data_IF_202495925947
#
_entry.id   IF_202495925947
#
_cell.length_a   1.000
_cell.length_b   1.000
_cell.length_c   1.000
_cell.angle_alpha   90.00
_cell.angle_beta   90.00
_cell.angle_gamma   90.00
#
_symmetry.space_group_name_H-M   'P 1'
#
loop_
_entity.id
_entity.type
_entity.pdbx_description
1 polymer ?
#
# COMPACT_ATOMS: atom_id res chain seq x y z
N UNK A 1 14.07 -2.98 0.57
CA UNK A 1 13.77 -2.86 2.08
C UNK A 1 12.59 -1.86 2.69
N UNK A 2 11.75 -2.01 3.47
CA UNK A 2 10.57 -1.56 4.21
C UNK A 2 11.10 -0.33 4.64
N UNK A 3 10.41 0.79 4.90
CA UNK A 3 9.92 2.14 5.43
C UNK A 3 9.11 2.57 6.33
N UNK A 4 7.41 2.55 5.76
CA UNK A 4 6.78 2.40 6.47
C UNK A 4 5.85 1.41 7.14
N UNK A 5 6.52 0.27 6.65
CA UNK A 5 5.87 -0.81 7.35
C UNK A 5 6.46 -0.82 9.02
N UNK A 6 7.93 -0.60 9.17
CA UNK A 6 8.51 -0.36 10.35
C UNK A 6 7.71 0.75 11.25
N UNK A 7 7.00 1.50 10.72
CA UNK A 7 6.26 2.24 11.84
C UNK A 7 5.14 1.66 12.49
N UNK A 8 4.79 0.69 11.88
CA UNK A 8 3.73 -0.03 12.33
C UNK A 8 3.94 -0.93 13.64
N UNK A 9 2.79 -0.45 15.08
CA UNK A 9 3.74 -1.57 15.94
C UNK A 9 2.99 -3.11 15.87
N UNK A 10 3.19 -3.77 16.46
CA UNK A 10 3.09 -5.72 16.15
C UNK A 10 1.78 -5.36 16.17
N UNK A 11 1.02 -5.22 17.15
CA UNK A 11 -0.67 -4.90 16.90
C UNK A 11 -1.11 -4.36 16.03
N UNK A 12 -0.88 -3.22 15.24
CA UNK A 12 -1.12 -3.31 13.90
C UNK A 12 -1.13 -4.13 12.53
N UNK A 13 0.42 -4.28 12.68
CA UNK A 13 0.92 -5.26 11.95
C UNK A 13 -0.07 -7.15 11.74
N UNK A 14 -0.38 -7.03 12.75
CA UNK A 14 -0.47 -8.58 12.86
C UNK A 14 -2.40 -8.32 12.96
N UNK A 15 -3.03 -7.25 13.05
CA UNK A 15 -4.62 -7.24 12.99
C UNK A 15 -5.14 -6.18 11.60
N UNK A 16 -4.19 -6.31 10.56
CA UNK A 16 -4.73 -5.59 9.68
C UNK A 16 -5.84 -5.87 8.60
N UNK A 17 -7.17 -5.59 8.60
CA UNK A 17 -8.28 -5.85 8.22
C UNK A 17 -8.47 -5.80 7.26
N UNK A 18 -8.00 -4.12 6.77
CA UNK A 18 -8.24 -3.94 4.51
C UNK A 18 -6.85 -2.92 4.41
N UNK A 19 -7.11 -3.85 3.28
CA UNK A 19 -5.32 -3.08 2.64
C UNK A 19 -5.79 -2.20 1.26
N UNK A 20 -6.48 -1.50 1.22
CA UNK A 20 -6.81 -0.50 0.16
C UNK A 20 -5.70 0.37 -0.64
N UNK A 21 -5.17 0.63 -1.33
CA UNK A 21 -4.30 1.26 -1.48
C UNK A 21 -5.16 2.07 -3.55
N UNK A 22 -4.63 3.27 -4.10
CA UNK A 22 -5.13 4.40 -4.84
C UNK A 22 -3.39 4.92 -5.48
N UNK A 23 -3.44 4.71 -6.30
CA UNK A 23 -2.42 5.25 -7.10
C UNK A 23 -2.28 6.11 -8.35
N UNK A 24 -2.05 7.14 -8.44
CA UNK A 24 -1.10 7.81 -10.01
C UNK A 24 0.30 7.60 -10.25
N UNK A 25 0.26 8.28 -11.36
CA UNK A 25 1.81 8.13 -11.66
C UNK A 25 3.20 9.22 -10.78
N UNK A 26 2.46 9.91 -9.79
CA UNK A 26 3.36 10.64 -8.96
C UNK A 26 3.20 10.64 -7.58
N UNK A 27 2.19 9.68 -7.29
CA UNK A 27 1.41 9.83 -5.73
C UNK A 27 0.86 7.93 -5.39
N UNK A 28 1.63 7.86 -4.50
CA UNK A 28 0.58 5.94 -4.05
C UNK A 28 0.23 6.25 -2.82
N UNK A 29 -1.08 6.20 -2.37
CA UNK A 29 -1.46 6.26 -1.45
C UNK A 29 -2.12 4.57 -0.40
N UNK A 30 -1.70 4.48 0.35
CA UNK A 30 -1.77 3.17 1.10
C UNK A 30 -2.83 3.35 2.22
N UNK A 31 -4.07 2.34 2.35
CA UNK A 31 -4.91 2.73 3.61
C UNK A 31 -4.97 1.47 4.03
N UNK A 32 -4.57 1.58 5.20
CA UNK A 32 -4.94 0.07 6.49
C UNK A 32 -5.74 0.36 7.33
N UNK A 33 -6.43 -0.36 7.39
CA UNK A 33 -7.75 -0.52 8.41
C UNK A 33 -7.13 -1.62 9.46
N UNK A 34 -6.87 -1.58 10.60
CA UNK A 34 -6.50 -2.41 11.84
C UNK A 34 -7.43 -1.88 13.24
N UNK A 35 -8.96 -2.95 13.24
CA UNK A 35 -9.36 -3.20 14.29
C UNK A 35 -8.63 -3.02 15.76
N UNK A 36 -9.46 -2.25 16.47
CA UNK A 36 -8.87 -2.41 18.13
C UNK A 36 -9.85 -2.57 19.41
N UNK A 37 -9.56 -3.17 20.18
CA UNK A 37 -10.94 -2.92 21.54
C UNK A 37 -11.23 -1.04 21.50
N UNK A 38 -10.59 -0.23 21.05
CA UNK A 38 -10.61 1.19 21.90
C UNK A 38 -11.63 1.27 19.92
N UNK A 39 -12.01 0.79 18.81
CA UNK A 39 -11.93 1.70 17.47
C UNK A 39 -11.51 0.64 16.77
N UNK A 40 -11.94 1.37 15.28
CA UNK A 40 -10.32 1.15 13.98
C UNK A 40 -9.82 2.36 13.75
N UNK A 41 -8.41 1.89 13.96
CA UNK A 41 -7.29 2.72 13.65
C UNK A 41 -7.18 2.78 11.92
N UNK A 42 -6.67 4.17 11.45
CA UNK A 42 -6.76 4.33 9.69
C UNK A 42 -5.55 4.50 9.85
N UNK A 43 -4.77 3.85 9.03
CA UNK A 43 -3.55 4.32 8.58
C UNK A 43 -3.47 4.86 7.11
N UNK A 44 -2.81 5.93 7.19
CA UNK A 44 -2.65 6.20 5.80
C UNK A 44 -1.38 6.73 5.40
N UNK A 45 -0.70 6.24 4.85
CA UNK A 45 0.41 5.98 4.58
C UNK A 45 0.64 6.89 2.43
N UNK A 46 1.58 8.23 2.72
CA UNK A 46 1.16 8.54 1.15
C UNK A 46 3.40 8.20 0.48
N UNK A 47 3.25 7.41 -0.41
CA UNK A 47 4.55 7.84 -1.18
C UNK A 47 4.27 8.77 -2.45
N UNK A 48 5.32 10.00 -1.99
CA UNK A 48 4.75 10.90 -3.35
C UNK A 48 6.38 11.14 -3.62
N UNK A 49 6.18 10.93 -5.35
CA UNK A 49 7.98 11.28 -5.81
C UNK A 49 8.17 12.80 -6.04
N UNK A 50 9.42 12.69 -5.63
CA UNK A 50 9.67 14.05 -5.69
C UNK A 50 11.43 14.07 -6.41
N UNK A 51 11.09 14.73 -7.60
CA UNK A 51 12.41 13.97 -8.65
C UNK A 51 12.28 12.41 -8.69
N UNK A 52 13.87 11.97 -9.03
CA UNK A 52 13.93 10.74 -8.57
C UNK A 52 13.95 10.08 -6.89
N UNK A 53 13.60 11.12 -6.17
CA UNK A 53 13.17 10.65 -4.71
C UNK A 53 11.77 10.28 -4.36
N UNK A 54 11.32 9.81 -3.23
CA UNK A 54 10.11 9.90 -2.53
C UNK A 54 10.83 10.15 -1.18
N UNK A 55 9.14 10.84 -1.11
CA UNK A 55 8.85 11.42 0.08
C UNK A 55 7.61 10.56 1.00
N UNK A 56 7.83 9.55 2.04
CA UNK A 56 7.26 8.55 2.37
C UNK A 56 6.86 9.79 3.80
N UNK A 57 5.09 9.60 3.83
CA UNK A 57 4.41 10.45 5.13
C UNK A 57 3.42 9.40 5.46
N UNK A 58 3.50 9.67 6.69
CA UNK A 58 2.18 8.95 7.67
C UNK A 58 1.90 9.70 9.18
N UNK A 59 0.65 10.07 9.32
CA UNK A 59 0.48 11.44 10.44
C UNK A 59 1.79 11.79 10.56
N UNK A 60 2.51 11.93 11.35
CA UNK A 60 3.77 13.22 12.26
C UNK A 60 4.86 12.51 11.57
N UNK A 61 5.24 11.03 10.74
CA UNK A 61 5.81 10.21 10.25
C UNK A 61 6.13 10.72 9.03
N UNK A 62 8.22 11.36 8.78
CA UNK A 62 8.55 11.53 7.35
C UNK A 62 9.54 11.13 7.09
N UNK A 63 10.08 10.23 5.66
CA UNK A 63 11.40 9.93 5.35
C UNK A 63 11.09 9.90 3.95
N UNK A 64 12.23 11.00 3.64
CA UNK A 64 12.86 10.63 2.14
C UNK A 64 13.84 9.85 2.22
N UNK A 65 13.16 9.07 0.94
CA UNK A 65 14.13 7.78 0.19
C UNK A 65 14.43 7.77 -1.34
N UNK A 66 15.76 7.56 -1.39
CA UNK A 66 16.52 7.90 -2.41
C UNK A 66 15.83 7.03 -3.71
N UNK A 67 14.78 6.52 -3.96
CA UNK A 67 14.62 5.53 -4.79
C UNK A 67 13.21 5.86 -5.37
N UNK A 68 13.02 5.37 -6.45
CA UNK A 68 11.15 5.86 -6.80
C UNK A 68 10.12 4.74 -6.37
N UNK A 69 9.20 6.17 -6.17
CA UNK A 69 7.95 5.63 -5.55
C UNK A 69 7.51 4.23 -5.43
N UNK A 70 7.51 3.42 -6.72
CA UNK A 70 7.03 2.51 -7.03
C UNK A 70 7.84 1.24 -5.98
N UNK A 71 9.04 1.46 -5.99
CA UNK A 71 9.45 0.23 -5.28
C UNK A 71 9.57 0.57 -3.93
N UNK A 72 9.66 1.89 -3.04
CA UNK A 72 9.54 1.79 -2.49
C UNK A 72 7.92 1.31 -1.22
N UNK A 73 6.79 1.85 -2.77
CA UNK A 73 5.70 1.47 -1.66
C UNK A 73 5.69 -0.21 -2.16
N UNK A 74 6.32 -0.73 -3.28
CA UNK A 74 6.04 -2.22 -3.11
C UNK A 74 7.24 -3.01 -2.29
N UNK A 75 8.43 -1.98 -1.62
CA UNK A 75 8.94 -2.63 -0.73
C UNK A 75 8.50 -3.07 0.75
N UNK A 76 7.42 -2.14 1.00
CA UNK A 76 6.31 -1.80 1.88
C UNK A 76 5.66 -2.68 2.04
N UNK A 77 4.42 -2.86 0.65
CA UNK A 77 4.05 -3.88 0.58
C UNK A 77 4.04 -5.17 0.36
N UNK A 78 5.00 -5.77 0.03
CA UNK A 78 5.60 -7.02 0.12
C UNK A 78 5.63 -7.10 1.97
N UNK A 79 5.70 -6.28 2.20
CA UNK A 79 6.12 -6.76 3.76
C UNK A 79 5.01 -6.71 4.87
N UNK A 80 3.89 -6.23 4.56
CA UNK A 80 2.73 -6.41 4.48
C UNK A 80 2.03 -7.39 4.31
N UNK A 81 2.27 -8.15 3.17
CA UNK A 81 1.51 -8.93 2.54
C UNK A 81 1.84 -10.30 2.86
N UNK A 82 3.39 -10.40 3.51
CA UNK A 82 4.46 -11.70 3.90
C UNK A 82 3.52 -11.70 5.33
N UNK A 83 3.09 -11.01 5.78
CA UNK A 83 3.27 -10.96 7.47
C UNK A 83 1.63 -10.43 7.82
N UNK A 84 0.88 -10.83 7.22
CA UNK A 84 -0.26 -10.91 7.02
C UNK A 84 -1.14 -12.18 7.49
N UNK A 85 -1.49 -12.78 8.58
CA UNK A 85 -1.73 -14.04 9.07
C UNK A 85 -3.40 -13.95 8.99
N UNK A 86 -3.90 -13.33 9.27
CA UNK A 86 -5.46 -12.93 9.83
C UNK A 86 -6.13 -12.55 8.08
N UNK A 87 -7.55 -13.31 8.16
CA UNK A 87 -8.26 -13.16 6.87
C UNK A 87 -8.41 -11.54 6.74
N UNK A 88 -7.94 -10.82 5.88
CA UNK A 88 -8.22 -9.38 5.26
C UNK A 88 -10.12 -9.51 5.04
N UNK A 89 -10.69 -8.67 5.32
CA UNK A 89 -12.34 -8.29 4.98
C UNK A 89 -12.02 -7.89 3.79
N UNK A 90 -11.17 -6.91 3.24
CA UNK A 90 -10.77 -6.36 1.67
C UNK A 90 -9.27 -6.47 1.56
N UNK A 91 -9.17 -6.54 -0.01
CA UNK A 91 -7.75 -6.32 -0.59
C UNK A 91 -8.24 -5.26 -1.77
N UNK A 92 -7.60 -4.36 -1.47
CA UNK A 92 -8.51 -3.74 -3.33
C UNK A 92 -7.28 -2.46 -3.56
N UNK A 93 -7.51 -2.64 -4.93
CA UNK A 93 -6.27 -1.90 -5.67
C UNK A 93 -7.38 -0.91 -6.49
N UNK A 94 -7.00 0.59 -6.00
CA UNK A 94 -8.00 1.45 -7.49
C UNK A 94 -6.78 2.26 -7.76
N UNK A 95 -7.13 1.80 -9.43
CA UNK A 95 -6.57 2.66 -10.75
C UNK A 95 -7.37 4.19 -10.54
N UNK A 96 -6.98 5.07 -10.10
CA UNK A 96 -7.73 6.52 -9.86
C UNK A 96 -6.87 7.75 -11.04
N UNK A 97 -7.27 8.10 -11.99
CA UNK A 97 -6.50 9.33 -11.77
C UNK A 97 -6.92 10.33 -11.27
N UNK A 98 -7.59 10.24 -10.49
CA UNK A 98 -8.71 11.12 -9.42
C UNK A 98 -8.24 10.67 -7.98
N UNK A 99 -6.91 10.88 -7.49
CA UNK A 99 -6.82 11.03 -5.90
C UNK A 99 -6.95 12.28 -5.10
N UNK A 100 -7.84 12.25 -4.36
CA UNK A 100 -8.29 13.16 -3.59
C UNK A 100 -8.70 14.49 -3.97
N UNK A 101 -9.28 14.46 -5.00
CA UNK A 101 -9.64 15.49 -5.57
C UNK A 101 -9.08 16.24 -6.84
N UNK A 102 -7.59 15.99 -6.94
CA UNK A 102 -6.86 16.58 -7.97
C UNK A 102 -6.82 15.68 -9.18
N UNK A 103 -6.65 15.89 -10.32
CA UNK A 103 -6.34 15.24 -11.52
C UNK A 103 -4.84 14.72 -11.48
N UNK A 104 -4.56 13.58 -10.96
CA UNK A 104 -3.21 13.23 -11.47
C UNK A 104 -3.23 12.63 -12.43
N UNK A 105 -2.03 12.40 -13.61
CA UNK A 105 -1.49 11.72 -13.88
C UNK A 105 -2.04 10.12 -14.26
N UNK A 106 -2.62 9.32 -14.71
CA UNK A 106 -3.28 8.07 -14.50
C UNK A 106 -1.68 6.81 -14.66
N UNK A 107 -1.52 6.61 -13.72
CA UNK A 107 -0.18 5.22 -13.39
C UNK A 107 0.09 4.93 -15.33
N UNK A 108 1.12 4.83 -15.35
CA UNK A 108 1.77 3.96 -16.76
C UNK A 108 1.45 2.93 -16.44
N UNK A 109 1.17 2.08 -17.65
CA UNK A 109 1.41 0.63 -17.52
C UNK A 109 2.60 -0.22 -16.97
N UNK A 110 3.51 0.16 -17.28
CA UNK A 110 5.17 -0.16 -16.97
C UNK A 110 5.03 -0.13 -15.28
N UNK A 111 4.34 0.69 -14.95
CA UNK A 111 4.47 1.08 -12.95
C UNK A 111 3.20 0.00 -12.63
N UNK A 112 2.16 -0.49 -13.39
CA UNK A 112 1.24 -1.09 -12.78
C UNK A 112 1.81 -2.52 -12.82
N UNK A 113 2.42 -2.41 -14.04
CA UNK A 113 2.70 -4.29 -14.10
C UNK A 113 4.22 -4.34 -13.03
N UNK A 114 4.90 -3.32 -12.80
CA UNK A 114 5.87 -3.54 -11.42
C UNK A 114 5.13 -3.76 -10.27
N UNK A 115 3.97 -3.04 -9.93
CA UNK A 115 3.38 -3.37 -8.46
C UNK A 115 2.61 -4.86 -8.93
N UNK A 116 2.31 -5.22 -10.04
CA UNK A 116 1.23 -6.61 -9.53
C UNK A 116 2.70 -7.51 -9.92
N UNK A 117 3.54 -7.41 -10.29
CA UNK A 117 4.28 -8.06 -10.33
C UNK A 117 5.31 -8.52 -8.83
N UNK A 118 5.41 -7.51 -7.99
CA UNK A 118 5.58 -7.15 -6.86
C UNK A 118 4.17 -7.83 -6.18
N UNK A 119 3.31 -7.99 -6.05
CA UNK A 119 2.15 -8.41 -5.26
C UNK A 119 2.43 -9.77 -5.63
N UNK A 120 2.26 -10.06 -6.58
CA UNK A 120 2.26 -11.58 -7.19
C UNK A 120 3.55 -12.00 -6.47
N UNK A 121 4.68 -11.69 -5.85
CA UNK A 121 5.84 -12.11 -6.49
C UNK A 121 5.99 -12.54 -4.37
N UNK A 122 5.09 -11.41 -3.44
CA UNK A 122 4.82 -10.98 -2.12
C UNK A 122 3.84 -12.46 -2.11
N UNK A 123 2.64 -12.25 -2.41
CA UNK A 123 2.05 -13.55 -2.96
C UNK A 123 3.06 -15.44 -2.86
N UNK A 124 3.51 -15.03 -3.38
CA UNK A 124 4.31 -16.70 -3.99
C UNK A 124 5.30 -17.19 -2.89
N UNK A 125 5.94 -16.30 -2.03
CA UNK A 125 6.78 -16.22 -1.23
C UNK A 125 6.11 -16.54 0.10
N UNK A 126 4.92 -16.48 0.33
CA UNK A 126 4.07 -16.50 1.65
C UNK A 126 4.20 -18.71 2.06
N UNK A 127 4.35 -18.94 2.82
CA UNK A 127 4.22 -20.45 3.08
C UNK A 127 2.41 -20.88 3.56
N UNK A 128 1.66 -19.73 3.07
CA UNK A 128 0.25 -20.22 3.05
C UNK A 128 -0.19 -19.16 2.49
N UNK A 129 -1.62 -19.25 1.71
CA UNK A 129 -2.75 -18.85 0.83
C UNK A 129 -3.09 -17.53 2.08
N UNK A 130 -2.90 -16.06 1.16
CA UNK A 130 -3.42 -14.82 1.52
C UNK A 130 -5.04 -15.08 1.59
N UNK A 131 -5.67 -15.20 2.68
CA UNK A 131 -7.09 -15.04 2.69
C UNK A 131 -7.75 -13.65 2.73
N UNK A 132 -8.40 -13.51 2.22
CA UNK A 132 -9.64 -12.34 1.79
C UNK A 132 -10.98 -12.39 1.56
N UNK A 133 -12.19 -11.94 2.42
CA UNK A 133 -13.17 -12.06 1.71
C UNK A 133 -13.89 -11.40 1.00
N UNK A 134 -13.05 -10.11 0.37
CA UNK A 134 -13.01 -9.43 -0.85
C UNK A 134 -11.54 -9.12 -1.68
N UNK A 135 -11.82 -9.73 -2.84
CA UNK A 135 -10.66 -8.90 -3.52
C UNK A 135 -11.42 -7.73 -4.80
N UNK A 136 -10.44 -7.00 -5.02
CA UNK A 136 -11.27 -5.63 -6.35
C UNK A 136 -10.25 -5.24 -6.37
N UNK A 137 -10.31 -4.91 -7.51
CA UNK A 137 -9.47 -4.06 -8.86
C UNK A 137 -10.58 -3.39 -9.44
N UNK A 138 -10.53 -1.63 -9.47
CA UNK A 138 -10.73 -0.57 -9.59
C UNK A 138 -10.11 0.03 -10.60
N UNK A 139 -10.98 0.19 -11.73
CA UNK A 139 -10.36 1.61 -12.95
C UNK A 139 -11.36 2.42 -12.72
N UNK A 140 -11.43 3.43 -12.36
CA UNK A 140 -11.82 4.97 -12.59
C UNK A 140 -11.50 5.41 -13.92
N UNK A 141 -11.67 5.52 -14.95
CA UNK A 141 -11.83 6.44 -15.67
C UNK A 141 -12.11 7.95 -15.90
#
# INVERSE_FOLDING_TARGET
MSHAYQWLTDRQRNNISQIIFTFSNRNIYLFLLCPSAEGTHHIRIAYESFGEATSVISEKKYLAVDKNCVDVFCDDLAMIIKNQESVLNILQASLSSRTMGNFDEPISDTNANRISASIENALKSRSSLLRTNTLTVQYSN
#
